data_IF_375111792876
#
_entry.id   IF_375111792876
#
_cell.length_a   1.000
_cell.length_b   1.000
_cell.length_c   1.000
_cell.angle_alpha   90.00
_cell.angle_beta   90.00
_cell.angle_gamma   90.00
#
_symmetry.space_group_name_H-M   'P 1'
#
loop_
_entity.id
_entity.type
_entity.pdbx_description
1 polymer ?
#
# COMPACT_ATOMS: atom_id res chain seq x y z
N UNK A 1 6.69 -24.48 -12.79
CA UNK A 1 6.64 -22.90 -13.07
C UNK A 1 6.16 -23.05 -11.11
N UNK A 2 7.19 -22.60 -10.45
CA UNK A 2 7.13 -22.17 -9.13
C UNK A 2 6.06 -21.20 -8.69
N UNK A 3 4.80 -21.70 -8.31
CA UNK A 3 4.26 -20.89 -7.68
C UNK A 3 4.63 -19.44 -6.72
N UNK A 4 4.57 -18.48 -7.31
CA UNK A 4 4.77 -17.10 -6.78
C UNK A 4 4.34 -17.10 -4.72
N UNK A 5 5.07 -17.48 -3.84
CA UNK A 5 4.39 -17.47 -2.83
C UNK A 5 3.86 -16.42 -2.63
N UNK A 6 2.77 -16.14 -1.61
CA UNK A 6 2.05 -14.65 -1.04
C UNK A 6 3.54 -13.79 -0.66
N UNK A 7 4.38 -14.49 0.28
CA UNK A 7 5.26 -13.57 0.98
C UNK A 7 6.62 -12.73 -0.54
N UNK A 8 6.17 -13.60 -1.68
CA UNK A 8 7.27 -12.81 -2.46
C UNK A 8 6.70 -11.93 -3.27
N UNK A 9 5.53 -11.74 -3.61
CA UNK A 9 4.28 -10.81 -4.11
C UNK A 9 4.23 -9.60 -3.53
N UNK A 10 4.53 -9.55 -1.94
CA UNK A 10 4.10 -9.29 -0.82
C UNK A 10 5.61 -7.89 -0.74
N UNK A 11 6.86 -8.60 -0.82
CA UNK A 11 8.09 -8.26 -1.31
C UNK A 11 8.13 -7.27 -2.08
N UNK A 12 8.13 -7.84 -2.93
CA UNK A 12 8.14 -6.97 -4.68
C UNK A 12 7.05 -5.47 -4.40
N UNK A 13 5.90 -5.92 -4.13
CA UNK A 13 4.63 -4.96 -3.43
C UNK A 13 5.68 -3.89 -2.66
N UNK A 14 6.03 -3.99 -1.57
CA UNK A 14 6.65 -3.51 -0.43
C UNK A 14 7.79 -2.44 -1.29
N UNK A 15 8.90 -3.16 -2.24
CA UNK A 15 9.97 -2.71 -2.94
C UNK A 15 9.73 -1.81 -3.60
N UNK A 16 8.24 -1.40 -4.79
CA UNK A 16 7.70 -0.40 -5.12
C UNK A 16 7.04 0.68 -4.18
N UNK A 17 6.45 -0.07 -2.97
CA UNK A 17 5.89 1.45 -1.96
C UNK A 17 7.24 1.81 -1.63
N UNK A 18 8.05 1.74 -1.43
CA UNK A 18 9.63 2.37 -0.60
C UNK A 18 10.05 3.28 -1.95
N UNK A 19 10.28 2.85 -3.23
CA UNK A 19 10.78 4.22 -4.09
C UNK A 19 9.28 4.85 -4.41
N UNK A 20 8.16 4.61 -4.45
CA UNK A 20 7.14 5.51 -4.33
C UNK A 20 7.39 6.76 -3.31
N UNK A 21 7.63 6.17 -2.33
CA UNK A 21 7.94 6.88 -0.69
C UNK A 21 8.54 7.91 -1.22
N UNK A 22 10.30 7.67 -1.47
CA UNK A 22 11.47 8.10 -1.42
C UNK A 22 11.27 9.44 -2.37
N UNK A 23 10.51 9.04 -3.63
CA UNK A 23 10.00 9.71 -4.91
C UNK A 23 9.04 10.80 -4.21
N UNK A 24 8.06 10.18 -3.73
CA UNK A 24 7.08 11.69 -2.99
C UNK A 24 8.28 12.88 -1.98
N UNK A 25 8.83 12.16 -0.86
CA UNK A 25 9.48 12.68 -0.18
C UNK A 25 10.33 14.01 -0.89
N UNK A 26 11.24 13.39 -2.05
CA UNK A 26 11.79 14.14 -2.87
C UNK A 26 11.30 15.03 -3.55
N UNK A 27 10.16 15.06 -4.55
CA UNK A 27 9.71 15.78 -5.03
C UNK A 27 8.89 16.82 -4.25
N UNK A 28 8.36 16.78 -3.04
CA UNK A 28 7.92 18.05 -2.15
C UNK A 28 8.94 18.43 -1.40
N UNK A 29 10.16 18.03 -1.49
CA UNK A 29 11.54 18.62 -0.72
C UNK A 29 12.03 19.54 -2.16
N UNK A 30 11.77 19.16 -3.16
CA UNK A 30 12.56 19.78 -4.21
C UNK A 30 11.27 21.56 -4.53
N UNK A 31 10.19 20.91 -3.97
CA UNK A 31 8.89 21.64 -4.28
C UNK A 31 7.33 21.70 -3.64
N UNK A 32 7.83 22.10 -2.41
CA UNK A 32 6.46 22.08 -1.34
C UNK A 32 4.86 22.12 -2.14
N UNK A 33 4.89 22.77 -3.05
CA UNK A 33 3.35 23.06 -3.84
C UNK A 33 2.86 21.60 -4.58
N UNK A 34 4.17 20.83 -4.64
CA UNK A 34 3.57 19.42 -4.88
C UNK A 34 2.81 18.57 -3.78
N UNK A 35 2.57 19.02 -2.83
CA UNK A 35 2.47 18.23 -1.86
C UNK A 35 1.26 17.77 -1.78
N UNK A 36 0.25 18.71 -2.33
CA UNK A 36 -1.51 18.33 -2.39
C UNK A 36 -1.42 17.19 -3.51
N UNK A 37 -0.86 17.47 -4.60
CA UNK A 37 -0.83 16.62 -5.86
C UNK A 37 -0.31 15.11 -5.40
N UNK A 38 0.86 15.08 -4.97
CA UNK A 38 1.69 13.69 -4.43
C UNK A 38 0.23 12.86 -3.07
N UNK A 39 -0.03 13.70 -1.94
CA UNK A 39 -0.94 13.05 -1.40
C UNK A 39 -2.09 12.46 -2.02
N UNK A 40 -2.74 13.19 -2.93
CA UNK A 40 -4.09 12.83 -3.69
C UNK A 40 -3.64 11.63 -3.97
N UNK A 41 -2.61 11.39 -4.92
CA UNK A 41 -1.75 9.99 -5.33
C UNK A 41 -1.80 9.19 -4.91
N UNK A 42 -1.72 9.13 -3.47
CA UNK A 42 -1.93 7.81 -2.46
C UNK A 42 -2.99 7.91 -1.75
N UNK A 43 -3.68 9.17 -1.20
CA UNK A 43 -5.33 8.55 -1.32
C UNK A 43 -6.35 7.38 -2.25
N UNK A 44 -5.54 7.92 -3.35
CA UNK A 44 -6.02 6.81 -4.77
C UNK A 44 -5.94 5.57 -4.62
N UNK A 45 -4.68 5.58 -4.77
CA UNK A 45 -4.03 4.20 -4.42
C UNK A 45 -4.29 3.27 -2.96
N UNK A 46 -4.18 4.07 -2.08
CA UNK A 46 -4.81 3.34 -0.73
C UNK A 46 -6.12 3.12 -0.50
N UNK A 47 -7.14 4.05 -1.36
CA UNK A 47 -8.61 3.91 -1.57
C UNK A 47 -8.56 2.36 -2.31
N UNK A 48 -8.06 2.35 -3.55
CA UNK A 48 -7.85 1.10 -4.43
C UNK A 48 -7.58 -0.12 -3.61
N UNK A 49 -6.42 0.16 -3.33
CA UNK A 49 -5.89 -1.60 -1.79
C UNK A 49 -7.48 -1.83 -1.10
N UNK A 50 -7.38 -1.23 -0.51
CA UNK A 50 -8.56 -1.33 0.80
C UNK A 50 -9.57 -1.87 0.14
N UNK A 51 -10.18 -1.16 -1.41
CA UNK A 51 -11.07 -1.62 -2.14
C UNK A 51 -11.03 -3.21 -2.14
N UNK A 52 -10.24 -3.87 -3.23
CA UNK A 52 -9.62 -4.79 -3.10
C UNK A 52 -9.66 -5.93 -1.81
N UNK A 53 -9.13 -5.43 -1.00
CA UNK A 53 -8.88 -6.54 0.19
C UNK A 53 -10.47 -6.27 0.64
N UNK A 54 -11.52 -5.61 0.71
CA UNK A 54 -12.75 -5.59 1.00
C UNK A 54 -13.83 -6.38 0.05
N UNK A 55 -13.20 -6.30 -1.42
CA UNK A 55 -14.30 -6.95 -2.64
C UNK A 55 -13.91 -8.67 -2.50
N UNK A 56 -12.67 -8.70 -2.10
CA UNK A 56 -12.34 -10.01 -1.62
C UNK A 56 -12.18 -10.49 -0.63
N UNK A 57 -12.71 -9.95 0.11
CA UNK A 57 -13.02 -10.65 1.69
C UNK A 57 -14.65 -10.74 1.93
N UNK A 58 -15.27 -10.04 1.18
CA UNK A 58 -16.77 -10.16 0.63
C UNK A 58 -17.32 -11.59 -0.25
N UNK A 59 -16.22 -11.34 -1.48
CA UNK A 59 -16.37 -12.86 -2.07
C UNK A 59 -16.23 -14.10 -2.19
N UNK A 60 -15.18 -13.91 -0.96
CA UNK A 60 -14.78 -15.35 -0.02
C UNK A 60 -15.60 -15.74 1.15
N UNK A 61 -16.36 -14.65 1.69
CA UNK A 61 -17.30 -14.77 2.88
C UNK A 61 -16.14 -14.45 3.79
N UNK A 62 -14.71 -13.55 4.02
CA UNK A 62 -13.29 -14.05 4.69
C UNK A 62 -13.33 -12.38 5.38
N UNK A 63 -13.34 -11.87 6.51
CA UNK A 63 -12.63 -10.74 7.48
C UNK A 63 -11.48 -10.96 6.93
N UNK A 64 -10.77 -10.35 5.90
CA UNK A 64 -9.27 -10.54 5.76
C UNK A 64 -8.48 -9.51 6.35
N UNK A 65 -9.59 -8.44 6.69
CA UNK A 65 -8.68 -7.25 7.51
C UNK A 65 -8.78 -7.73 9.26
N UNK A 66 -9.52 -8.79 9.23
CA UNK A 66 -9.26 -9.24 10.87
C UNK A 66 -8.15 -9.89 11.03
N UNK A 67 -7.48 -10.16 10.13
CA UNK A 67 -5.64 -11.10 9.84
C UNK A 67 -4.73 -10.65 9.77
N UNK A 68 -5.10 -9.02 9.53
CA UNK A 68 -3.85 -8.09 9.75
C UNK A 68 -4.08 -7.15 11.02
N UNK A 69 -2.96 -8.01 12.12
CA UNK A 69 -2.87 -7.46 13.61
C UNK A 69 -1.61 -6.42 13.42
N UNK A 70 -1.71 -5.08 13.77
CA UNK A 70 -0.52 -4.57 14.54
C UNK A 70 -0.33 -4.37 15.72
N UNK A 71 0.16 -5.37 16.41
CA UNK A 71 0.83 -6.04 17.51
C UNK A 71 1.74 -4.75 18.10
N UNK A 72 2.55 -4.26 17.13
CA UNK A 72 3.63 -3.23 17.73
C UNK A 72 3.94 -1.97 16.05
N UNK A 73 2.73 -1.30 15.96
CA UNK A 73 3.39 -0.19 15.36
C UNK A 73 4.87 1.31 16.60
N UNK A 74 5.79 0.34 16.45
CA UNK A 74 7.18 1.41 17.15
C UNK A 74 6.82 2.10 15.55
N UNK A 75 6.93 3.59 16.53
CA UNK A 75 7.46 5.08 16.10
C UNK A 75 8.65 5.22 16.65
#
# INVERSE_FOLDING_TARGET
MTEQNIDTHLREALSHLELALNQSVRCVLENDSAKKEIGLKWEQFLGEFIGLVREKGKKSRLNLLSWITFPRMKS
#
